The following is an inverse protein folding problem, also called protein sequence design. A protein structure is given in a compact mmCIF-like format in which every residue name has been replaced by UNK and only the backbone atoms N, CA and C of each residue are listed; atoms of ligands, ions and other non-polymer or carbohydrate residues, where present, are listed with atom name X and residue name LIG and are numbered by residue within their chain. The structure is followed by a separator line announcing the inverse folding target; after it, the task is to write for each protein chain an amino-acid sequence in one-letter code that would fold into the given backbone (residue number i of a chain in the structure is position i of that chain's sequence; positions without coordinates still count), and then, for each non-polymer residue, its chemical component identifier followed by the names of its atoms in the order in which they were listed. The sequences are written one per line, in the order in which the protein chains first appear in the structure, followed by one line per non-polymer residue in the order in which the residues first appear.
data_IF_930122258280
#
_entry.id   IF_930122258280
#
_cell.length_a   1.000
_cell.length_b   1.000
_cell.length_c   1.000
_cell.angle_alpha   90.00
_cell.angle_beta   90.00
_cell.angle_gamma   90.00
#
_symmetry.space_group_name_H-M   'P 1'
#
loop_
_entity.id
_entity.type
_entity.pdbx_description
1 polymer ?
#
# COMPACT_ATOMS: atom_id res chain seq x y z
N UNK A 1 20.09 18.05 23.94
CA UNK A 1 19.27 17.81 23.07
C UNK A 1 18.48 16.12 23.67
N UNK A 2 17.21 16.31 23.96
CA UNK A 2 16.75 15.40 24.42
C UNK A 2 16.19 14.24 23.44
N UNK A 3 17.10 12.74 23.69
CA UNK A 3 16.92 11.91 22.26
C UNK A 3 16.31 10.93 23.37
N UNK A 4 15.32 10.22 22.04
CA UNK A 4 14.46 9.59 22.26
C UNK A 4 15.52 7.96 22.38
N UNK A 5 15.49 7.31 23.52
CA UNK A 5 16.13 6.57 23.56
C UNK A 5 14.97 5.18 23.24
N UNK A 6 14.65 4.27 22.46
CA UNK A 6 14.19 2.98 22.19
C UNK A 6 15.23 2.10 22.31
N UNK A 7 14.90 0.88 23.07
CA UNK A 7 14.92 -0.52 23.07
C UNK A 7 15.92 -1.32 22.25
N UNK A 8 14.83 -0.93 21.24
CA UNK A 8 15.69 -1.91 19.76
C UNK A 8 15.64 -0.70 18.64
N UNK A 9 16.95 -0.26 18.05
CA UNK A 9 17.01 0.34 16.94
C UNK A 9 16.03 -0.59 15.88
N UNK A 10 16.74 -1.37 15.43
CA UNK A 10 16.59 -2.29 14.56
C UNK A 10 14.48 -2.81 14.28
N UNK A 11 14.07 -3.01 15.67
CA UNK A 11 12.71 -3.35 15.77
C UNK A 11 11.94 -2.43 15.94
N UNK A 12 12.75 -1.33 16.29
CA UNK A 12 11.44 0.08 15.99
C UNK A 12 11.09 0.66 14.66
N UNK A 13 11.82 0.05 13.82
CA UNK A 13 12.07 0.75 12.40
C UNK A 13 11.19 -0.72 11.50
N UNK A 14 11.79 -1.82 11.87
CA UNK A 14 11.33 -3.13 10.77
C UNK A 14 9.63 -3.40 11.98
N UNK A 15 9.39 -3.33 12.94
CA UNK A 15 8.50 -3.94 13.46
C UNK A 15 7.10 -3.53 12.59
N UNK A 16 7.15 -1.65 13.15
CA UNK A 16 5.95 -1.21 11.90
C UNK A 16 5.83 -1.28 10.85
N UNK A 17 6.78 -1.28 10.03
CA UNK A 17 7.14 -2.14 8.59
C UNK A 17 6.41 -3.46 8.56
N UNK A 18 6.86 -4.12 9.40
CA UNK A 18 6.43 -5.63 9.21
C UNK A 18 4.72 -6.14 9.23
N UNK A 19 4.35 -5.05 10.14
CA UNK A 19 3.04 -4.82 10.76
C UNK A 19 1.66 -4.43 10.00
N UNK A 20 2.26 -3.14 9.32
CA UNK A 20 1.88 -3.30 8.35
C UNK A 20 1.66 -3.68 6.95
N UNK A 21 2.61 -4.13 6.41
CA UNK A 21 2.83 -5.20 5.35
C UNK A 21 1.74 -6.87 6.04
N UNK A 22 1.95 -7.14 6.96
CA UNK A 22 1.22 -8.05 7.36
C UNK A 22 -0.31 -8.18 7.24
N UNK A 23 -0.79 -6.69 7.81
CA UNK A 23 -2.24 -6.29 7.77
C UNK A 23 -3.03 -6.01 6.86
N UNK A 24 -2.01 -5.64 5.82
CA UNK A 24 -2.39 -5.39 4.10
C UNK A 24 -2.56 -6.72 3.62
N UNK A 25 -1.73 -7.95 3.77
CA UNK A 25 -1.71 -9.41 3.23
C UNK A 25 -3.02 -9.63 4.22
N UNK A 26 -3.27 -9.77 5.51
CA UNK A 26 -3.78 -10.66 6.37
C UNK A 26 -5.31 -9.85 5.65
N UNK A 27 -5.97 -8.81 5.98
CA UNK A 27 -6.90 -8.35 4.96
C UNK A 27 -7.29 -8.48 3.55
N UNK A 28 -6.13 -8.47 3.14
CA UNK A 28 -6.51 -8.87 1.44
C UNK A 28 -6.75 -10.09 1.21
N UNK A 29 -6.04 -11.16 1.99
CA UNK A 29 -5.90 -12.27 1.56
C UNK A 29 -7.32 -12.94 2.32
N UNK A 30 -7.82 -12.28 3.89
CA UNK A 30 -9.36 -12.77 4.02
C UNK A 30 -10.50 -12.65 3.34
N UNK A 31 -10.12 -11.15 2.27
CA UNK A 31 -11.16 -10.79 1.83
C UNK A 31 -10.81 -11.88 0.63
N UNK A 32 -9.89 -11.50 -0.09
CA UNK A 32 -10.13 -12.62 -1.42
C UNK A 32 -10.55 -14.18 -1.27
N UNK A 33 -10.53 -14.87 0.17
CA UNK A 33 -11.01 -15.88 0.69
C UNK A 33 -12.43 -16.17 0.46
N UNK A 34 -12.43 -15.06 1.64
CA UNK A 34 -14.17 -15.08 1.19
C UNK A 34 -15.16 -14.92 -0.03
N UNK A 35 -14.57 -14.28 -1.02
CA UNK A 35 -15.09 -14.03 -2.16
C UNK A 35 -15.26 -15.22 -3.11
N UNK A 36 -13.51 -15.81 -2.79
CA UNK A 36 -13.44 -17.29 -3.40
C UNK A 36 -14.36 -18.57 -3.08
N UNK A 37 -14.43 -18.79 -1.38
CA UNK A 37 -15.31 -19.82 -0.96
C UNK A 37 -16.17 -20.14 -1.88
N UNK A 38 -17.50 -19.30 -1.99
CA UNK A 38 -18.17 -20.27 -3.01
C UNK A 38 -18.01 -20.97 -3.83
N UNK A 39 -16.97 -20.41 -5.29
CA UNK A 39 -16.34 -21.17 -6.16
C UNK A 39 -15.73 -22.29 -5.66
N UNK A 40 -14.66 -22.09 -5.03
CA UNK A 40 -14.25 -23.40 -4.44
C UNK A 40 -14.74 -25.06 -4.39
N UNK A 41 -16.40 -24.11 -2.98
CA UNK A 41 -17.12 -25.47 -3.15
C UNK A 41 -17.61 -26.02 -4.42
N UNK A 42 -17.98 -25.37 -5.29
CA UNK A 42 -18.81 -25.99 -6.63
C UNK A 42 -17.68 -26.37 -7.35
N UNK A 43 -16.45 -26.24 -7.53
CA UNK A 43 -15.16 -26.77 -8.22
C UNK A 43 -15.14 -28.03 -7.80
N UNK A 44 -15.27 -28.14 -6.40
CA UNK A 44 -14.83 -29.13 -5.48
C UNK A 44 -15.67 -30.39 -5.69
N UNK A 45 -17.24 -29.91 -5.60
CA UNK A 45 -18.43 -30.57 -6.09
C UNK A 45 -18.35 -31.25 -7.19
N UNK A 46 -17.84 -30.13 -8.28
CA UNK A 46 -17.92 -31.03 -9.78
C UNK A 46 -16.65 -31.70 -9.61
N UNK A 47 -15.81 -31.35 -9.41
CA UNK A 47 -14.62 -32.49 -9.12
C UNK A 47 -14.95 -34.12 -8.36
N UNK A 48 -15.45 -33.57 -7.57
CA UNK A 48 -16.35 -35.26 -6.66
C UNK A 48 -17.18 -35.48 -7.79
N UNK A 49 -18.14 -35.32 -8.08
CA UNK A 49 -19.47 -35.29 -9.19
C UNK A 49 -18.42 -36.45 -10.85
N UNK A 50 -17.70 -35.75 -11.49
CA UNK A 50 -16.64 -36.04 -12.22
C UNK A 50 -15.88 -37.36 -12.24
N UNK A 51 -15.24 -37.08 -10.86
CA UNK A 51 -14.11 -38.28 -9.85
C UNK A 51 -14.75 -39.35 -10.26
N UNK A 52 -16.04 -39.75 -9.59
CA UNK A 52 -17.04 -40.84 -9.67
C UNK A 52 -16.91 -41.38 -10.66
N UNK A 53 -17.16 -40.89 -11.82
CA UNK A 53 -18.00 -41.38 -13.24
C UNK A 53 -16.24 -41.81 -14.34
N UNK A 54 -15.70 -41.04 -13.77
CA UNK A 54 -14.24 -41.36 -14.19
C UNK A 54 -12.93 -40.99 -13.60
N UNK A 55 -12.10 -42.07 -14.01
CA UNK A 55 -10.35 -41.51 -13.32
C UNK A 55 -9.78 -40.42 -14.28
N UNK A 56 -9.84 -38.96 -13.57
CA UNK A 56 -9.32 -37.89 -14.17
C UNK A 56 -8.29 -38.10 -14.28
N UNK A 57 -6.80 -37.34 -14.41
CA UNK A 57 -5.73 -37.06 -14.47
C UNK A 57 -5.21 -36.04 -13.69
N UNK A 58 -4.14 -35.78 -13.08
CA UNK A 58 -3.89 -34.71 -12.48
C UNK A 58 -4.28 -33.10 -13.55
N UNK A 59 -3.57 -33.42 -14.53
CA UNK A 59 -3.98 -32.46 -15.83
C UNK A 59 -5.42 -32.07 -16.05
N UNK A 60 -6.16 -32.65 -16.41
CA UNK A 60 -7.86 -32.63 -16.01
C UNK A 60 -8.45 -31.94 -15.03
N UNK A 61 -7.72 -32.18 -13.87
CA UNK A 61 -8.56 -31.89 -12.51
C UNK A 61 -7.98 -30.44 -12.13
N UNK A 62 -6.72 -29.98 -12.69
CA UNK A 62 -6.43 -28.50 -12.80
C UNK A 62 -6.83 -27.53 -13.62
N UNK A 63 -6.95 -28.26 -14.99
CA UNK A 63 -7.40 -27.28 -15.98
C UNK A 63 -8.85 -27.05 -15.88
N UNK A 64 -9.84 -28.24 -14.74
CA UNK A 64 -11.16 -28.22 -14.22
C UNK A 64 -11.29 -27.44 -13.67
N UNK A 65 -10.21 -27.20 -12.05
CA UNK A 65 -10.18 -26.35 -11.10
C UNK A 65 -9.96 -24.87 -11.75
N UNK A 66 -8.99 -24.64 -12.35
CA UNK A 66 -8.85 -23.20 -12.99
C UNK A 66 -9.64 -22.98 -13.83
N UNK A 67 -10.54 -22.72 -14.50
CA UNK A 67 -11.88 -23.03 -15.28
C UNK A 67 -12.88 -22.28 -14.29
N UNK A 68 -13.40 -23.50 -13.06
CA UNK A 68 -14.16 -23.34 -12.47
C UNK A 68 -13.73 -21.73 -11.53
N UNK A 69 -12.54 -21.56 -11.31
CA UNK A 69 -12.15 -20.49 -10.37
C UNK A 69 -12.44 -18.99 -11.13
N UNK A 70 -12.30 -19.07 -12.35
CA UNK A 70 -12.09 -18.29 -13.22
C UNK A 70 -13.21 -17.19 -12.91
N UNK A 71 -14.43 -17.36 -12.87
CA UNK A 71 -15.49 -16.36 -12.09
C UNK A 71 -14.96 -15.29 -10.90
N UNK A 72 -14.42 -16.51 -9.92
CA UNK A 72 -13.99 -15.79 -8.36
C UNK A 72 -12.82 -14.59 -8.76
N UNK A 73 -11.82 -15.27 -9.61
CA UNK A 73 -11.00 -14.19 -10.08
C UNK A 73 -11.64 -12.54 -11.08
N UNK A 74 -12.25 -12.72 -11.65
CA UNK A 74 -13.03 -11.69 -12.28
C UNK A 74 -14.08 -11.11 -11.25
N UNK A 75 -14.24 -11.42 -10.36
CA UNK A 75 -14.76 -10.86 -9.17
C UNK A 75 -13.89 -10.17 -8.10
N UNK A 76 -12.53 -10.71 -8.34
CA UNK A 76 -11.20 -10.04 -7.32
C UNK A 76 -11.41 -9.03 -7.81
N UNK A 77 -10.37 -9.04 -9.03
CA UNK A 77 -10.30 -8.28 -10.18
C UNK A 77 -11.48 -7.18 -10.21
N UNK A 78 -12.40 -7.13 -10.56
CA UNK A 78 -13.38 -5.99 -10.32
C UNK A 78 -13.70 -4.87 -9.09
N UNK A 79 -13.84 -5.67 -7.67
CA UNK A 79 -13.17 -4.90 -6.58
C UNK A 79 -11.96 -4.62 -5.66
N UNK A 80 -10.80 -4.73 -6.77
CA UNK A 80 -9.65 -4.61 -6.46
C UNK A 80 -9.31 -3.18 -5.56
N UNK A 81 -10.32 -2.04 -6.15
CA UNK A 81 -10.06 -1.00 -5.21
C UNK A 81 -10.27 -0.93 -3.86
N UNK A 82 -11.74 -1.67 -3.48
CA UNK A 82 -12.79 -1.98 -2.32
C UNK A 82 -11.66 -2.70 -1.71
N UNK A 83 -11.48 -3.71 -2.30
CA UNK A 83 -10.34 -4.86 -1.35
C UNK A 83 -8.84 -4.22 -0.85
N UNK A 84 -8.33 -2.94 -1.62
CA UNK A 84 -7.28 -2.15 -1.49
C UNK A 84 -7.12 -1.09 -0.63
N UNK A 85 -8.82 -0.21 -0.66
CA UNK A 85 -9.31 0.62 0.58
C UNK A 85 -9.38 -0.14 1.79
N UNK A 86 -10.32 -1.08 2.00
CA UNK A 86 -10.30 -2.01 3.18
C UNK A 86 -8.99 -2.70 4.05
N UNK A 87 -8.03 -2.63 3.02
CA UNK A 87 -6.86 -2.89 3.86
C UNK A 87 -5.67 -1.60 4.33
N UNK A 88 -6.07 -0.73 3.35
CA UNK A 88 -5.66 0.63 3.63
C UNK A 88 -6.53 1.30 4.63
N UNK A 89 -7.49 1.04 5.60
CA UNK A 89 -8.25 1.12 6.89
C UNK A 89 -7.41 0.40 7.79
N UNK A 90 -7.59 -0.61 7.36
CA UNK A 90 -6.97 -1.32 8.37
C UNK A 90 -5.42 -0.84 8.98
N UNK A 91 -4.55 -0.96 7.98
CA UNK A 91 -2.95 0.08 7.84
C UNK A 91 -3.45 1.27 8.65
N UNK A 92 -4.18 2.09 8.80
CA UNK A 92 -5.03 2.99 9.03
C UNK A 92 -4.41 3.18 10.46
N UNK A 93 -5.60 2.34 11.02
CA UNK A 93 -5.58 2.19 12.41
C UNK A 93 -4.47 1.47 13.12
N UNK A 94 -3.59 0.85 12.70
CA UNK A 94 -2.45 0.66 13.38
C UNK A 94 -0.91 2.37 13.24
N UNK A 95 -1.65 2.30 11.60
CA UNK A 95 -0.55 4.04 12.10
C UNK A 95 -0.79 4.82 13.08
N UNK A 96 -2.34 4.90 12.71
CA UNK A 96 -2.95 5.59 14.11
C UNK A 96 -2.54 5.97 15.83
N UNK A 97 -2.63 4.27 15.71
CA UNK A 97 -1.84 4.17 17.20
C UNK A 97 -0.75 4.04 17.02
N UNK A 98 0.32 3.82 16.45
CA UNK A 98 1.55 3.76 16.80
C UNK A 98 1.80 5.43 16.64
N UNK A 99 1.66 5.74 15.84
CA UNK A 99 1.39 7.59 15.89
C UNK A 99 1.34 8.25 16.86
N UNK A 100 -0.02 8.29 17.50
CA UNK A 100 -0.39 8.39 19.08
C UNK A 100 0.90 7.75 20.07
N UNK A 101 1.34 6.75 20.01
CA UNK A 101 2.18 5.89 20.59
C UNK A 101 3.56 6.89 20.69
N UNK A 102 4.14 7.54 19.39
CA UNK A 102 5.02 7.92 19.31
C UNK A 102 4.95 9.15 20.07
N UNK A 103 3.91 10.20 19.59
CA UNK A 103 3.63 11.69 20.51
C UNK A 103 3.64 11.44 21.44
N UNK A 104 2.79 10.28 22.64
CA UNK A 104 3.07 10.63 23.67
C UNK A 104 4.71 10.28 24.43
N UNK A 105 5.42 9.68 23.67
CA UNK A 105 6.89 9.29 23.50
C UNK A 105 7.65 10.73 24.01
N UNK A 106 7.37 11.35 22.59
CA UNK A 106 7.86 13.05 22.49
C UNK A 106 7.86 13.65 23.33
N UNK A 107 6.29 14.25 23.58
CA UNK A 107 5.98 14.63 25.01
C UNK A 107 6.54 13.96 25.89
N UNK A 108 6.82 12.90 26.69
CA UNK A 108 7.54 12.78 27.82
C UNK A 108 9.05 12.87 27.43
N UNK A 109 9.62 12.85 26.72
CA UNK A 109 10.90 12.96 26.44
C UNK A 109 11.29 14.83 26.16
N UNK A 110 10.59 15.59 26.58
CA UNK A 110 10.14 17.38 26.29
C UNK A 110 10.61 17.68 24.90
N UNK A 111 9.92 16.89 24.05
CA UNK A 111 10.15 17.24 22.59
C UNK A 111 9.13 18.20 22.32
N UNK A 112 9.48 19.68 21.69
CA UNK A 112 8.48 20.13 21.36
C UNK A 112 7.68 19.98 20.06
N UNK A 113 6.08 19.57 20.64
CA UNK A 113 5.39 19.47 19.36
C UNK A 113 5.20 20.75 18.30
N UNK A 114 5.50 20.19 17.10
CA UNK A 114 5.52 21.33 15.83
C UNK A 114 3.83 22.20 16.21
N UNK A 115 4.18 23.28 16.07
CA UNK A 115 2.95 24.55 15.64
C UNK A 115 2.11 24.42 14.80
N UNK A 116 1.13 24.35 15.06
CA UNK A 116 -0.22 24.33 14.18
C UNK A 116 0.07 25.65 12.82
N UNK A 117 0.37 24.90 12.03
CA UNK A 117 0.64 26.24 10.81
C UNK A 117 -0.50 27.38 10.24
N UNK A 118 -1.00 28.11 9.64
CA UNK A 118 -1.71 28.34 9.02
C UNK A 118 -2.45 27.48 8.04
N UNK A 119 -3.68 27.64 7.61
CA UNK A 119 -4.87 26.76 6.43
C UNK A 119 -4.05 26.69 4.97
N UNK A 120 -3.43 28.06 5.11
CA UNK A 120 -2.58 28.58 3.63
C UNK A 120 -1.42 27.62 3.26
N UNK A 121 -0.26 27.24 4.27
CA UNK A 121 0.98 26.06 4.28
C UNK A 121 0.00 24.97 3.89
N UNK A 122 -1.32 24.49 4.93
CA UNK A 122 -1.50 23.15 4.25
C UNK A 122 -1.78 23.08 3.05
N UNK A 123 -3.13 23.96 2.41
CA UNK A 123 -3.51 24.03 1.47
C UNK A 123 -2.21 24.40 0.43
N UNK A 124 -1.02 25.13 0.51
CA UNK A 124 -0.06 25.25 -0.72
C UNK A 124 1.01 23.75 -0.48
N UNK A 125 0.81 23.24 0.75
CA UNK A 125 1.71 21.62 0.74
C UNK A 125 0.17 20.89 -0.13
N UNK A 126 -0.49 21.11 0.07
CA UNK A 126 -1.48 20.04 -0.88
C UNK A 126 -1.44 20.11 -2.47
N UNK A 127 -1.15 21.80 -2.69
CA UNK A 127 -1.22 21.94 -4.25
C UNK A 127 -0.05 21.56 -5.01
N UNK A 128 1.62 21.57 -3.85
CA UNK A 128 2.71 21.17 -4.27
C UNK A 128 2.31 19.48 -4.75
N UNK A 129 1.94 18.85 -3.67
CA UNK A 129 1.34 17.69 -3.62
C UNK A 129 1.29 16.75 -5.17
N UNK A 130 0.05 17.45 -5.65
CA UNK A 130 -0.71 17.37 -6.62
C UNK A 130 0.07 17.90 -7.79
N UNK A 131 0.72 18.97 -7.99
CA UNK A 131 1.83 19.27 -8.71
C UNK A 131 3.03 18.48 -9.20
N UNK A 132 3.66 17.80 -7.83
CA UNK A 132 4.48 16.70 -8.26
C UNK A 132 3.61 15.69 -8.62
N UNK A 133 2.66 14.91 -8.32
CA UNK A 133 2.28 13.87 -9.29
C UNK A 133 1.84 13.98 -10.51
N UNK A 134 1.05 15.47 -11.04
CA UNK A 134 1.11 15.39 -12.05
C UNK A 134 3.01 15.75 -12.93
N UNK A 135 3.63 15.69 -12.56
CA UNK A 135 5.28 16.06 -12.83
C UNK A 135 5.77 14.98 -13.14
N UNK A 136 5.35 13.91 -12.16
CA UNK A 136 6.15 12.73 -11.87
C UNK A 136 5.19 11.88 -13.31
N UNK A 137 4.34 11.46 -13.35
CA UNK A 137 3.66 11.05 -14.80
C UNK A 137 3.73 12.17 -15.59
N UNK A 138 3.97 13.07 -16.15
CA UNK A 138 4.35 13.38 -17.29
C UNK A 138 5.68 12.75 -17.33
N UNK A 139 6.51 12.91 -16.46
CA UNK A 139 8.47 12.70 -16.72
C UNK A 139 8.21 11.18 -17.15
N UNK A 140 7.26 10.14 -16.36
CA UNK A 140 7.44 8.98 -16.70
C UNK A 140 6.66 8.60 -18.23
N UNK A 141 5.79 9.21 -18.64
CA UNK A 141 5.36 9.55 -19.85
C UNK A 141 6.32 9.59 -20.99
N UNK A 142 6.90 10.77 -20.77
CA UNK A 142 7.93 11.14 -21.66
C UNK A 142 9.28 10.55 -21.57
N UNK A 143 9.66 9.65 -20.34
CA UNK A 143 10.53 8.91 -20.49
C UNK A 143 9.90 7.39 -21.17
N UNK A 144 9.22 7.22 -21.62
CA UNK A 144 8.15 6.60 -21.99
C UNK A 144 8.22 4.95 -21.38
N UNK A 145 8.61 5.04 -20.05
CA UNK A 145 8.36 3.55 -18.97
C UNK A 145 7.31 3.40 -19.08
N UNK A 146 6.31 4.02 -18.79
CA UNK A 146 4.69 3.91 -18.25
C UNK A 146 4.58 2.89 -19.71
N UNK A 147 5.27 3.21 -20.92
CA UNK A 147 4.49 1.73 -21.85
C UNK A 147 5.49 0.92 -22.25
N UNK A 148 6.94 0.42 -21.76
CA UNK A 148 7.36 -0.66 -21.37
C UNK A 148 7.24 -1.35 -20.38
N UNK A 149 6.67 -0.87 -19.83
CA UNK A 149 6.60 -1.76 -18.11
C UNK A 149 4.61 -2.62 -18.14
N UNK A 150 4.44 -3.96 -18.65
CA UNK A 150 3.32 -4.75 -18.61
C UNK A 150 2.48 -4.38 -17.34
N UNK A 151 3.21 -4.97 -16.31
CA UNK A 151 2.56 -5.19 -14.74
C UNK A 151 1.98 -3.00 -14.25
N UNK A 152 2.74 -1.91 -15.41
CA UNK A 152 2.30 -0.81 -15.06
C UNK A 152 0.91 -1.06 -15.48
N UNK A 153 1.03 -0.94 -16.83
CA UNK A 153 -0.86 -0.87 -17.35
C UNK A 153 -1.37 -1.38 -16.82
N UNK A 154 -1.20 -3.16 -16.44
CA UNK A 154 -2.28 -3.70 -15.85
C UNK A 154 -2.89 -3.30 -14.81
N UNK A 155 -1.90 -2.73 -14.08
CA UNK A 155 -2.28 -2.35 -12.91
C UNK A 155 -3.11 -1.08 -12.88
N UNK A 156 -2.48 0.21 -13.72
CA UNK A 156 -3.84 0.89 -13.82
C UNK A 156 -4.69 0.50 -14.47
N UNK A 157 -4.53 -0.42 -15.49
CA UNK A 157 -6.24 -0.34 -16.37
C UNK A 157 -7.00 -1.21 -14.96
N UNK A 158 -6.78 -2.34 -14.05
CA UNK A 158 -7.28 -2.64 -13.28
C UNK A 158 -8.23 -1.58 -11.98
N UNK A 159 -6.88 -0.94 -11.88
CA UNK A 159 -7.26 0.40 -10.63
C UNK A 159 -8.16 1.17 -10.96
N UNK A 160 -8.26 1.91 -11.84
CA UNK A 160 -9.02 2.75 -13.49
C UNK A 160 -10.45 2.40 -13.61
N UNK A 161 -10.42 0.92 -13.58
CA UNK A 161 -11.82 0.01 -14.02
C UNK A 161 -12.97 0.68 -13.10
N UNK A 162 -12.46 0.66 -11.84
CA UNK A 162 -13.61 1.39 -10.44
C UNK A 162 -13.85 2.40 -10.70
N UNK A 163 -15.24 2.84 -10.84
CA UNK A 163 -16.11 4.11 -10.40
C UNK A 163 -15.39 5.46 -9.79
N UNK A 164 -15.83 6.31 -10.16
CA UNK A 164 -14.84 7.69 -10.04
C UNK A 164 -14.71 8.31 -8.33
N UNK A 165 -16.12 8.03 -8.00
CA UNK A 165 -16.19 8.19 -6.78
C UNK A 165 -15.57 7.51 -5.54
N UNK A 166 -15.50 6.47 -5.87
CA UNK A 166 -13.96 4.62 -5.31
C UNK A 166 -13.05 5.37 -5.74
N UNK A 167 -12.41 5.70 -6.86
CA UNK A 167 -11.08 6.08 -7.35
C UNK A 167 -10.60 7.17 -6.34
N UNK A 168 -11.52 8.48 -6.31
CA UNK A 168 -10.89 9.33 -5.37
C UNK A 168 -11.15 9.02 -4.00
N UNK A 169 -12.42 8.57 -3.22
CA UNK A 169 -12.38 8.28 -1.86
C UNK A 169 -10.77 7.46 -1.87
N UNK A 170 -10.71 6.14 -2.54
CA UNK A 170 -9.63 4.73 -1.85
C UNK A 170 -8.07 5.58 -2.71
N UNK A 171 -7.98 5.44 -3.87
CA UNK A 171 -6.66 5.91 -4.45
C UNK A 171 -6.02 7.34 -4.42
N UNK A 172 -6.98 8.48 -3.85
CA UNK A 172 -7.14 9.51 -4.10
C UNK A 172 -6.72 10.27 -2.75
N UNK A 173 -7.11 9.35 -1.58
CA UNK A 173 -6.89 9.87 -0.37
C UNK A 173 -7.07 8.87 0.82
N UNK A 174 -7.76 7.55 0.95
CA UNK A 174 -7.37 6.64 1.42
C UNK A 174 -6.07 5.82 2.06
N UNK A 175 -5.52 5.33 0.67
CA UNK A 175 -4.58 4.62 0.67
C UNK A 175 -3.31 5.93 0.51
N UNK A 176 -3.41 7.01 0.17
CA UNK A 176 -1.96 7.84 0.38
C UNK A 176 -1.95 8.16 1.34
N UNK A 177 -3.05 8.71 2.75
CA UNK A 177 -3.12 9.01 3.50
C UNK A 177 -2.43 8.06 4.55
N UNK A 178 -2.90 6.58 4.63
CA UNK A 178 -2.09 5.39 5.25
C UNK A 178 -0.88 5.60 4.92
N UNK A 179 -0.23 5.66 3.50
CA UNK A 179 1.13 5.41 3.29
C UNK A 179 1.64 6.77 4.19
N UNK A 180 1.04 7.84 3.89
CA UNK A 180 2.10 8.99 4.84
C UNK A 180 2.30 8.82 5.70
N UNK A 181 1.01 8.34 6.68
CA UNK A 181 1.48 7.94 7.96
C UNK A 181 2.58 6.92 8.55
N UNK A 182 2.47 6.01 7.70
CA UNK A 182 3.64 4.93 7.70
C UNK A 182 4.93 5.50 7.31
N UNK A 183 4.88 6.21 6.37
CA UNK A 183 6.60 6.11 5.72
C UNK A 183 6.80 7.80 6.95
N UNK A 184 6.55 8.88 6.62
CA UNK A 184 6.51 10.43 6.97
C UNK A 184 6.42 10.10 8.41
N UNK A 185 5.55 9.89 8.24
CA UNK A 185 4.68 9.77 10.22
C UNK A 185 5.59 9.04 11.37
N UNK A 186 5.84 7.79 11.01
CA UNK A 186 6.17 6.70 11.42
C UNK A 186 7.55 7.10 11.58
N UNK A 187 7.85 6.29 9.70
CA UNK A 187 9.18 5.55 9.33
C UNK A 187 10.35 6.82 9.47
N UNK A 188 10.17 7.75 8.69
CA UNK A 188 10.87 9.11 8.51
C UNK A 188 11.37 9.31 9.59
N UNK A 189 10.30 10.00 10.52
CA UNK A 189 10.64 10.12 11.88
C UNK A 189 11.51 9.69 13.00
N UNK A 190 11.21 8.00 13.33
CA UNK A 190 11.92 7.30 13.71
C UNK A 190 13.78 6.90 13.23
N UNK A 191 13.79 7.65 12.04
CA UNK A 191 15.10 7.70 11.13
C UNK A 191 15.81 8.90 11.64
N UNK A 192 14.69 9.68 11.83
CA UNK A 192 15.50 10.93 12.38
C UNK A 192 15.49 11.11 13.74
N UNK A 193 15.18 10.34 14.94
CA UNK A 193 16.16 10.01 15.97
C UNK A 193 17.43 10.02 15.68
N UNK A 194 17.75 9.54 15.01
CA UNK A 194 19.21 8.57 15.01
C UNK A 194 19.99 8.94 13.94
N UNK A 195 19.64 9.97 12.55
CA UNK A 195 20.21 9.75 11.40
C UNK A 195 19.75 11.40 10.90
N UNK A 196 20.65 11.78 10.36
CA UNK A 196 20.61 13.37 9.85
C UNK A 196 19.85 13.01 8.41
N UNK A 197 18.89 14.32 8.03
CA UNK A 197 18.06 14.23 7.29
C UNK A 197 17.71 13.56 6.20
N UNK A 198 18.96 14.12 4.86
CA UNK A 198 18.89 13.50 3.73
C UNK A 198 18.74 11.82 3.89
N UNK A 199 19.83 11.10 4.87
CA UNK A 199 19.71 9.80 4.94
C UNK A 199 18.17 8.92 5.47
N UNK A 200 17.71 10.00 6.19
CA UNK A 200 16.85 9.32 6.66
C UNK A 200 15.21 9.99 5.56
N UNK A 201 15.16 10.78 5.02
CA UNK A 201 14.81 10.73 3.80
C UNK A 201 14.63 9.78 2.38
N UNK A 202 16.20 9.63 2.19
CA UNK A 202 16.28 8.51 1.20
C UNK A 202 15.93 6.92 1.60
N UNK A 203 16.37 6.93 2.79
CA UNK A 203 16.14 5.80 3.23
C UNK A 203 14.23 5.38 3.39
N UNK A 204 13.48 6.46 3.86
CA UNK A 204 12.34 6.18 4.35
C UNK A 204 11.74 6.35 2.56
N UNK A 205 12.00 6.92 1.67
CA UNK A 205 11.95 6.59 0.11
C UNK A 205 12.35 5.74 -0.21
N UNK A 206 13.04 4.89 -0.37
CA UNK A 206 13.65 3.40 -0.73
C UNK A 206 12.66 2.58 -0.09
N UNK A 207 12.15 2.88 1.02
CA UNK A 207 10.76 1.81 1.63
C UNK A 207 9.51 1.97 0.93
N UNK A 208 9.40 3.13 0.78
CA UNK A 208 8.13 3.11 -0.12
C UNK A 208 8.33 3.22 -1.29
N UNK A 209 8.97 3.21 -1.94
CA UNK A 209 9.28 2.53 -3.40
C UNK A 209 9.12 1.29 -3.72
N UNK A 210 9.94 0.50 -2.52
CA UNK A 210 9.81 -1.08 -2.55
C UNK A 210 8.63 -1.61 -2.04
N UNK A 211 7.66 -0.61 -2.21
CA UNK A 211 6.22 -0.95 -1.48
C UNK A 211 5.55 -1.53 -2.83
N UNK A 212 6.40 -0.32 -3.66
CA UNK A 212 5.33 -0.51 -5.34
C UNK A 212 5.61 -2.55 -6.14
N UNK A 213 4.94 -2.72 -6.84
CA UNK A 213 5.29 -3.91 -7.26
C UNK A 213 5.89 -3.62 -9.09
N UNK A 214 6.06 -2.56 -9.37
CA UNK A 214 6.20 -2.42 -11.05
C UNK A 214 7.77 -1.36 -10.74
N UNK A 215 8.60 -1.40 -11.27
CA UNK A 215 9.40 -0.32 -11.81
C UNK A 215 9.09 0.98 -12.28
N UNK A 216 8.24 1.26 -12.48
CA UNK A 216 7.28 2.76 -13.01
C UNK A 216 7.25 3.30 -11.69
N UNK A 217 6.12 2.66 -11.08
CA UNK A 217 5.70 3.02 -9.73
C UNK A 217 7.12 3.42 -8.68
N UNK A 218 7.87 2.59 -8.41
CA UNK A 218 8.90 2.59 -7.78
C UNK A 218 9.72 3.56 -7.90
N UNK A 219 10.00 4.08 -9.54
CA UNK A 219 10.54 5.24 -9.45
C UNK A 219 9.98 6.63 -9.10
N UNK A 220 8.50 6.71 -9.44
CA UNK A 220 7.87 8.16 -9.04
C UNK A 220 8.17 7.72 -7.62
N UNK A 221 7.66 6.53 -7.19
CA UNK A 221 7.36 6.81 -5.62
C UNK A 221 8.49 7.19 -4.75
N UNK A 222 9.84 6.81 -5.55
CA UNK A 222 10.84 7.47 -4.47
C UNK A 222 10.98 9.03 -4.63
N UNK A 223 11.09 9.71 -5.99
CA UNK A 223 11.03 10.68 -6.48
C UNK A 223 10.06 11.68 -5.11
N UNK A 224 9.11 11.41 -5.60
CA UNK A 224 7.63 11.69 -4.41
C UNK A 224 7.45 11.24 -3.23
N UNK A 225 8.63 10.29 -2.76
CA UNK A 225 9.00 10.18 -1.31
C UNK A 225 10.48 11.41 -0.92
N UNK A 226 11.00 11.13 -1.36
CA UNK A 226 11.85 12.54 -1.32
C UNK A 226 11.53 13.93 -1.63
N UNK A 227 10.73 14.18 -2.23
CA UNK A 227 10.15 15.62 -2.22
C UNK A 227 8.91 15.79 -1.32
N UNK A 228 8.16 14.66 -0.55
CA UNK A 228 7.23 15.09 0.50
C UNK A 228 7.97 14.70 1.81
N UNK A 229 9.31 14.31 2.41
CA UNK A 229 10.35 14.44 3.35
C UNK A 229 10.78 15.61 3.49
N UNK A 230 10.86 16.15 2.64
CA UNK A 230 11.68 17.71 2.58
C UNK A 230 9.99 18.88 3.27
#
# INVERSE_FOLDING_TARGET
MNQIHRKSPFWSLAGPLLAYLAIQWIVQLAIVTVISLPYMADAYADLMRSGAERLLSMQEIMESYTAAMEPAFEVVVQYQVEIAGAAALGTLILTGILFAKDRKLEKACGIAVAEKKEFSVYFLIFILGVAGCIAATCLMTMAQLAFYDSQYQQTAQTLYAAGFPMQAAVLGVLIPVSEEMMFRGILFKRFRERQRFWYSAVCSSVFFAFMHTNVTQAIYAFLLGLMLSY
#
